data_IF_845504848485
#
_entry.id   IF_845504848485
#
_cell.length_a   1.000
_cell.length_b   1.000
_cell.length_c   1.000
_cell.angle_alpha   90.00
_cell.angle_beta   90.00
_cell.angle_gamma   90.00
#
_symmetry.space_group_name_H-M   'P 1'
#
loop_
_entity.id
_entity.type
_entity.pdbx_description
1 polymer ?
#
# COMPACT_ATOMS: atom_id res chain seq x y z
N UNK A 1 16.63 14.18 20.85
CA UNK A 1 16.69 13.79 19.74
C UNK A 1 16.59 13.10 19.77
N UNK A 2 16.78 13.13 19.82
CA UNK A 2 16.52 12.98 19.87
C UNK A 2 15.93 12.32 19.10
N UNK A 3 15.77 12.79 19.41
CA UNK A 3 15.35 12.30 18.61
C UNK A 3 15.07 11.97 18.87
N UNK A 4 14.60 12.54 18.72
CA UNK A 4 14.26 12.03 18.84
C UNK A 4 13.49 11.81 18.62
N UNK A 5 13.44 12.80 18.89
CA UNK A 5 12.95 11.45 19.02
C UNK A 5 12.29 11.64 18.91
N UNK A 6 11.80 11.70 18.89
CA UNK A 6 11.03 11.98 18.81
C UNK A 6 10.79 11.52 18.67
N UNK A 7 10.73 11.89 18.39
CA UNK A 7 10.19 11.72 18.57
C UNK A 7 9.47 11.22 18.49
N UNK A 8 8.83 11.74 18.34
CA UNK A 8 8.25 11.24 18.27
C UNK A 8 7.99 11.01 17.91
N UNK A 9 7.42 11.27 17.69
CA UNK A 9 6.76 11.02 18.02
C UNK A 9 5.76 11.13 17.29
N UNK A 10 5.54 11.49 17.16
CA UNK A 10 5.00 11.32 16.80
C UNK A 10 4.38 11.70 16.28
N UNK A 11 4.01 11.63 16.03
CA UNK A 11 3.59 11.84 15.66
C UNK A 11 3.12 11.16 15.09
N UNK A 12 3.15 11.83 15.10
CA UNK A 12 2.74 11.24 14.54
C UNK A 12 2.55 11.30 13.80
N UNK A 13 2.35 11.42 13.60
CA UNK A 13 2.57 11.48 12.58
C UNK A 13 2.50 10.49 12.04
N UNK A 14 2.38 11.12 11.63
CA UNK A 14 2.05 11.37 11.45
C UNK A 14 2.42 10.98 10.13
N UNK A 15 2.29 11.98 9.41
CA UNK A 15 1.43 12.47 8.06
C UNK A 15 2.06 11.18 7.27
N UNK A 16 2.61 10.62 7.10
CA UNK A 16 3.61 9.30 5.66
C UNK A 16 1.86 8.26 6.48
N UNK A 17 1.39 8.13 7.78
CA UNK A 17 0.79 7.20 7.69
C UNK A 17 -0.84 6.77 7.04
N UNK A 18 -0.77 5.95 6.59
CA UNK A 18 -2.79 5.60 6.41
C UNK A 18 -3.06 4.43 7.24
N UNK A 19 -4.12 4.87 8.33
CA UNK A 19 -4.25 3.99 9.21
C UNK A 19 -5.23 2.79 8.69
N UNK A 20 -5.04 1.48 8.89
CA UNK A 20 -5.19 0.64 8.15
C UNK A 20 -6.09 -0.30 9.48
N UNK A 21 -6.81 -1.29 9.19
CA UNK A 21 -7.83 -2.20 9.83
C UNK A 21 -7.04 -3.59 9.92
N UNK A 22 -7.51 -4.36 10.85
CA UNK A 22 -7.03 -5.57 10.59
C UNK A 22 -7.88 -6.71 9.25
N UNK A 23 -8.63 -6.14 9.16
CA UNK A 23 -9.00 -6.57 7.99
C UNK A 23 -8.34 -6.40 6.45
N UNK A 24 -7.98 -4.99 6.45
CA UNK A 24 -7.09 -5.29 4.99
C UNK A 24 -5.74 -5.66 5.50
N UNK A 25 -4.87 -5.63 6.71
CA UNK A 25 -3.68 -6.79 6.31
C UNK A 25 -4.39 -7.95 6.32
N UNK A 26 -5.27 -8.90 6.97
CA UNK A 26 -5.89 -10.67 6.52
C UNK A 26 -5.88 -10.11 4.70
N UNK A 27 -6.72 -9.41 4.39
CA UNK A 27 -6.70 -9.28 2.78
C UNK A 27 -5.45 -9.13 2.20
N UNK A 28 -4.72 -8.31 2.31
CA UNK A 28 -3.14 -8.58 1.55
C UNK A 28 -2.43 -10.26 2.36
N UNK A 29 -2.64 -10.24 3.18
CA UNK A 29 -1.93 -11.68 3.41
C UNK A 29 -2.50 -12.97 2.73
N UNK A 30 -4.15 -12.60 2.02
CA UNK A 30 -4.53 -13.65 1.23
C UNK A 30 -4.16 -13.22 -0.21
N UNK A 31 -3.59 -12.41 -0.49
CA UNK A 31 -3.22 -12.10 -1.37
C UNK A 31 -2.11 -12.08 -2.09
N UNK A 32 -0.98 -12.23 -1.28
CA UNK A 32 0.23 -12.44 -1.27
C UNK A 32 0.33 -13.53 -1.40
N UNK A 33 -0.40 -14.36 -0.84
CA UNK A 33 -0.39 -16.00 -0.62
C UNK A 33 -0.75 -16.81 -1.97
N UNK A 34 -1.78 -15.85 -2.71
CA UNK A 34 -2.49 -16.06 -4.09
C UNK A 34 -1.20 -15.34 -5.08
N UNK A 35 0.43 -15.26 -4.81
CA UNK A 35 0.71 -14.13 -5.71
C UNK A 35 0.42 -13.03 -6.27
N UNK A 36 -0.21 -12.37 -5.48
CA UNK A 36 -0.89 -10.91 -5.93
C UNK A 36 -0.33 -9.91 -4.85
N UNK A 37 0.25 -9.43 -5.91
CA UNK A 37 1.51 -8.30 -5.06
C UNK A 37 1.19 -6.61 -5.60
N UNK A 38 0.31 -5.71 -4.66
CA UNK A 38 1.05 -4.89 -4.69
C UNK A 38 1.65 -4.03 -4.11
N UNK A 39 2.63 -3.01 -4.69
CA UNK A 39 3.56 -2.67 -4.12
C UNK A 39 3.06 -0.63 -4.59
N UNK A 40 3.63 0.45 -3.64
CA UNK A 40 3.52 1.42 -3.47
C UNK A 40 5.19 1.92 -3.76
N UNK A 41 5.57 2.57 -4.91
CA UNK A 41 7.06 2.88 -5.34
C UNK A 41 6.93 4.30 -5.75
N UNK A 42 8.43 4.75 -5.50
CA UNK A 42 8.27 6.12 -5.89
C UNK A 42 8.19 6.89 -7.42
N UNK A 43 7.75 7.76 -7.57
CA UNK A 43 8.31 8.36 -9.12
C UNK A 43 8.24 9.62 -8.99
N UNK A 44 8.66 10.41 -10.12
CA UNK A 44 9.05 11.75 -10.06
C UNK A 44 8.59 12.86 -9.35
N UNK A 45 8.95 12.77 -8.28
CA UNK A 45 7.96 13.62 -7.07
C UNK A 45 6.75 13.13 -6.64
N UNK A 46 6.31 12.40 -6.92
CA UNK A 46 5.06 11.68 -6.59
C UNK A 46 5.19 9.81 -6.24
N UNK A 47 4.63 9.26 -5.71
CA UNK A 47 4.02 7.75 -5.98
C UNK A 47 3.17 7.49 -7.01
N UNK A 48 3.55 6.03 -6.64
CA UNK A 48 2.96 5.20 -8.06
C UNK A 48 2.58 4.18 -7.50
N UNK A 49 1.73 3.46 -8.17
CA UNK A 49 0.80 1.63 -6.95
C UNK A 49 1.09 1.31 -8.81
N UNK A 50 1.90 -0.13 -7.96
CA UNK A 50 2.52 -1.34 -9.39
C UNK A 50 1.52 -2.56 -8.73
N UNK A 51 1.34 -3.27 -9.64
CA UNK A 51 0.67 -4.46 -8.92
C UNK A 51 1.32 -5.55 -10.08
N UNK A 52 1.52 -6.61 -8.85
CA UNK A 52 1.99 -7.83 -10.21
C UNK A 52 1.03 -8.99 -9.60
N UNK A 53 0.68 -9.61 -10.76
CA UNK A 53 0.03 -11.46 -10.33
C UNK A 53 0.61 -12.39 -10.79
N UNK A 54 0.31 -13.73 -10.29
CA UNK A 54 1.15 -14.92 -10.58
C UNK A 54 2.50 -14.25 -11.14
N UNK A 55 3.46 -13.90 -10.27
CA UNK A 55 5.15 -13.60 -10.29
C UNK A 55 5.25 -13.04 -12.07
N UNK A 56 4.19 -12.30 -12.51
CA UNK A 56 4.13 -11.77 -14.17
C UNK A 56 5.12 -10.68 -13.85
N UNK A 57 4.56 -10.00 -14.99
CA UNK A 57 5.55 -8.45 -15.07
C UNK A 57 4.58 -7.36 -14.05
N UNK A 58 5.28 -6.43 -13.57
CA UNK A 58 4.62 -5.29 -13.29
C UNK A 58 3.88 -4.78 -13.99
N UNK A 59 2.57 -3.69 -13.35
CA UNK A 59 1.88 -2.95 -13.98
C UNK A 59 1.69 -2.07 -13.54
N UNK A 60 1.92 -0.90 -13.71
CA UNK A 60 1.74 0.69 -13.19
C UNK A 60 0.48 1.15 -13.24
N UNK A 61 -0.43 1.54 -12.23
CA UNK A 61 -1.24 1.88 -12.24
C UNK A 61 -1.08 3.23 -12.73
N UNK A 62 -2.05 4.25 -13.51
CA UNK A 62 -2.00 5.30 -14.44
C UNK A 62 -2.10 6.38 -13.78
N UNK A 63 -2.27 6.11 -12.47
CA UNK A 63 -2.62 7.45 -11.83
C UNK A 63 -1.04 7.92 -11.14
N UNK A 64 -0.74 9.08 -10.41
CA UNK A 64 0.17 9.83 -9.63
C UNK A 64 -0.69 10.16 -8.34
N UNK A 65 0.07 9.94 -7.16
CA UNK A 65 -0.28 9.89 -5.56
C UNK A 65 0.49 10.44 -5.12
N UNK A 66 -0.45 11.08 -3.97
CA UNK A 66 0.77 11.15 -2.28
C UNK A 66 0.77 10.58 -1.76
N UNK A 67 2.16 10.38 -1.17
CA UNK A 67 2.19 9.07 -0.39
C UNK A 67 1.21 8.11 0.18
N UNK A 68 0.35 9.61 0.95
CA UNK A 68 -0.82 8.58 2.04
C UNK A 68 -2.14 8.02 1.05
N UNK A 69 -2.02 8.79 -0.10
CA UNK A 69 -3.17 8.50 -1.42
C UNK A 69 -2.51 7.21 -1.90
N UNK A 70 -1.73 7.04 -2.47
CA UNK A 70 -0.90 5.68 -2.76
C UNK A 70 -0.82 4.38 -1.86
N UNK A 71 -0.96 5.06 -0.34
CA UNK A 71 -1.22 3.69 0.39
C UNK A 71 -2.52 3.06 0.53
N UNK A 72 -3.17 4.45 0.22
CA UNK A 72 -4.60 3.72 0.40
C UNK A 72 -5.07 3.20 -0.54
N UNK A 73 -4.34 3.58 -1.58
CA UNK A 73 -5.33 2.79 -3.18
C UNK A 73 -4.54 1.41 -3.09
N UNK A 74 -3.36 1.40 -2.55
CA UNK A 74 -2.60 0.05 -2.65
C UNK A 74 -4.06 -0.84 -1.87
N UNK A 75 -4.70 -0.22 -0.90
CA UNK A 75 -5.10 -1.54 0.32
C UNK A 75 -6.63 -1.55 -0.41
N UNK A 76 -6.91 -0.61 -1.21
CA UNK A 76 -7.79 -0.69 -2.43
C UNK A 76 -8.11 -2.12 -3.01
N UNK A 77 -6.36 -2.29 -3.80
CA UNK A 77 -6.22 -2.93 -5.06
C UNK A 77 -6.19 -4.51 -4.12
N UNK A 78 -5.91 -4.45 -2.73
CA UNK A 78 -5.98 -5.73 -2.28
C UNK A 78 -7.66 -6.27 -2.11
N UNK A 79 -8.30 -4.95 -1.75
CA UNK A 79 -9.69 -5.43 -1.78
C UNK A 79 -10.15 -6.08 -2.54
N UNK A 80 -9.79 -5.23 -4.09
CA UNK A 80 -10.45 -5.51 -5.37
C UNK A 80 -10.27 -6.88 -5.28
N UNK A 81 -8.68 -7.62 -5.08
CA UNK A 81 -8.66 -8.79 -5.48
C UNK A 81 -8.98 -9.70 -4.68
N UNK A 82 -8.76 -9.33 -3.94
CA UNK A 82 -9.68 -10.51 -2.56
C UNK A 82 -11.14 -10.76 -2.68
N UNK A 83 -11.82 -9.67 -2.88
CA UNK A 83 -13.10 -9.45 -3.29
C UNK A 83 -13.23 -10.54 -4.35
N UNK A 84 -12.77 -10.30 -5.53
CA UNK A 84 -12.94 -10.65 -6.85
C UNK A 84 -12.75 -12.26 -6.77
N UNK A 85 -11.54 -12.71 -6.26
CA UNK A 85 -10.75 -14.33 -6.31
C UNK A 85 -11.20 -15.16 -5.32
N UNK A 86 -12.38 -14.29 -4.23
CA UNK A 86 -12.51 -15.51 -3.25
C UNK A 86 -13.62 -15.90 -3.27
N UNK A 87 -14.63 -15.17 -4.31
CA UNK A 87 -16.02 -15.50 -4.53
C UNK A 87 -16.30 -17.06 -5.63
#
# INVERSE_FOLDING_TARGET
MTFRGNRLKKKKNSGLYYPHTEEDLKRVGWCLNKNIQIAVVPGDGNWKVEIRLNKGNWNQDPGVYEHEEAMKKMYEYYKYYYDKHRN
#
